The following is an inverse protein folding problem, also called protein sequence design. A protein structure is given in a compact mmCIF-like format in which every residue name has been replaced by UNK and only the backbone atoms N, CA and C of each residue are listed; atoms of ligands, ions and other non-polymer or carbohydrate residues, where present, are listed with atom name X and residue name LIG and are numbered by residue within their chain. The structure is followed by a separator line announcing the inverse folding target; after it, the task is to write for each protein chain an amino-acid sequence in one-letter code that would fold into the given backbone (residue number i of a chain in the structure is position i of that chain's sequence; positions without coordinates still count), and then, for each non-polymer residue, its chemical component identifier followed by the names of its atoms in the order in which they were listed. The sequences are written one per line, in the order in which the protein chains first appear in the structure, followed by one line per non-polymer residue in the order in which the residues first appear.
data_IF_546803059002
#
_entry.id   IF_546803059002
#
_cell.length_a   1.000
_cell.length_b   1.000
_cell.length_c   1.000
_cell.angle_alpha   90.00
_cell.angle_beta   90.00
_cell.angle_gamma   90.00
#
_symmetry.space_group_name_H-M   'P 1'
#
loop_
_entity.id
_entity.type
_entity.pdbx_description
1 polymer ?
#
# COMPACT_ATOMS: atom_id res chain seq x y z
N UNK A 1 6.17 22.92 -6.66
CA UNK A 1 7.56 22.50 -6.85
C UNK A 1 6.87 21.25 -6.57
N UNK A 2 7.84 20.00 -7.82
CA UNK A 2 8.04 18.52 -7.68
C UNK A 2 8.89 18.23 -7.05
N UNK A 3 9.17 17.69 -5.87
CA UNK A 3 10.04 16.96 -4.80
C UNK A 3 10.40 15.63 -5.06
N UNK A 4 9.74 15.07 -5.80
CA UNK A 4 9.96 13.42 -6.42
C UNK A 4 9.44 13.15 -7.32
N UNK A 5 8.64 13.60 -8.03
CA UNK A 5 8.26 13.52 -9.78
C UNK A 5 9.16 14.76 -10.54
N UNK A 6 10.37 15.15 -9.99
CA UNK A 6 11.25 15.71 -10.93
C UNK A 6 11.86 15.75 -12.54
N UNK A 7 12.17 14.24 -12.49
CA UNK A 7 12.04 13.73 -14.04
C UNK A 7 11.18 14.45 -15.05
N UNK A 8 9.65 14.83 -14.08
CA UNK A 8 8.96 15.78 -15.27
C UNK A 8 9.40 16.80 -15.86
N UNK A 9 10.37 17.39 -14.84
CA UNK A 9 11.07 18.83 -15.38
C UNK A 9 12.21 19.01 -15.91
N UNK A 10 12.58 17.75 -15.27
CA UNK A 10 13.83 17.77 -15.57
C UNK A 10 14.33 16.70 -16.84
N UNK A 11 14.81 16.87 -17.89
CA UNK A 11 15.10 15.61 -18.95
C UNK A 11 16.19 14.69 -18.62
N UNK A 12 16.48 13.58 -18.64
CA UNK A 12 17.25 12.54 -18.20
C UNK A 12 18.19 12.55 -16.97
N UNK A 13 17.11 12.81 -15.93
CA UNK A 13 17.71 12.93 -14.43
C UNK A 13 17.98 11.40 -14.02
N UNK A 14 17.59 10.54 -14.69
CA UNK A 14 18.22 9.16 -14.67
C UNK A 14 19.52 8.97 -14.67
N UNK A 15 20.55 9.70 -15.53
CA UNK A 15 21.67 9.89 -15.50
C UNK A 15 22.31 10.72 -14.55
N UNK A 16 23.35 9.87 -13.97
CA UNK A 16 24.17 10.61 -12.96
C UNK A 16 24.51 12.10 -13.17
N UNK A 17 24.95 12.07 -14.21
CA UNK A 17 25.69 13.68 -14.19
C UNK A 17 24.51 14.85 -14.64
N UNK A 18 23.29 14.32 -15.25
CA UNK A 18 22.05 15.19 -14.68
C UNK A 18 21.77 15.71 -13.59
N UNK A 19 22.03 14.12 -12.61
CA UNK A 19 21.32 14.15 -11.52
C UNK A 19 22.08 15.40 -10.48
N UNK A 20 23.61 15.16 -10.73
CA UNK A 20 24.46 15.86 -9.79
C UNK A 20 24.43 17.36 -10.52
N UNK A 21 24.26 17.55 -11.04
CA UNK A 21 24.17 18.89 -12.23
C UNK A 21 23.15 19.34 -11.31
N UNK A 22 21.86 18.64 -11.32
CA UNK A 22 20.78 19.41 -10.12
C UNK A 22 20.72 19.29 -8.62
N UNK A 23 21.76 19.21 -8.41
CA UNK A 23 22.12 18.77 -6.41
C UNK A 23 22.07 17.38 -5.87
N UNK A 24 22.60 16.70 -6.75
CA UNK A 24 22.23 15.27 -6.68
C UNK A 24 22.97 15.13 -6.01
N UNK A 25 23.10 14.20 -4.77
CA UNK A 25 23.76 13.51 -4.09
C UNK A 25 24.57 14.39 -2.92
N UNK A 26 24.02 16.04 -2.63
CA UNK A 26 24.57 16.39 -1.69
C UNK A 26 23.88 16.16 -0.26
N UNK A 27 22.62 15.49 -0.71
CA UNK A 27 22.63 15.35 1.21
C UNK A 27 22.81 14.24 1.22
N UNK A 28 23.31 13.38 0.52
CA UNK A 28 24.33 12.18 1.07
C UNK A 28 25.63 12.80 1.24
N UNK A 29 26.57 13.61 0.88
CA UNK A 29 27.36 14.43 1.05
C UNK A 29 27.29 15.00 2.35
N UNK A 30 26.54 15.62 2.89
CA UNK A 30 25.92 16.35 4.03
C UNK A 30 25.53 15.44 4.85
N UNK A 31 24.85 14.17 5.15
CA UNK A 31 24.92 13.25 6.12
C UNK A 31 26.32 12.38 6.53
N UNK A 32 27.05 12.43 5.49
CA UNK A 32 28.89 11.98 5.96
C UNK A 32 29.45 12.64 6.70
N UNK A 33 28.93 13.75 6.74
CA UNK A 33 29.66 14.58 7.36
C UNK A 33 28.85 14.64 9.11
N UNK A 34 27.54 14.41 9.59
CA UNK A 34 26.73 14.24 9.92
C UNK A 34 26.83 12.89 11.27
N UNK A 35 26.75 12.73 12.17
CA UNK A 35 26.80 11.61 12.86
C UNK A 35 25.55 10.48 12.47
N UNK A 36 25.27 8.91 12.43
CA UNK A 36 24.72 8.82 12.08
C UNK A 36 23.20 8.87 13.02
N UNK A 37 23.25 9.01 14.14
CA UNK A 37 22.20 9.94 15.39
C UNK A 37 21.93 10.75 14.73
N UNK A 38 22.88 11.78 14.08
CA UNK A 38 22.07 13.05 14.20
C UNK A 38 21.04 13.45 12.68
N UNK A 39 21.50 12.30 11.92
CA UNK A 39 20.84 11.80 10.66
C UNK A 39 19.54 11.09 10.98
N UNK A 40 19.11 10.57 11.50
CA UNK A 40 18.34 10.43 12.39
C UNK A 40 17.24 10.78 13.35
N UNK A 41 17.82 12.12 13.57
CA UNK A 41 16.96 12.93 14.46
C UNK A 41 16.76 14.06 13.74
N UNK A 42 17.24 14.26 12.78
CA UNK A 42 16.78 15.42 11.62
C UNK A 42 15.30 14.78 11.00
N UNK A 43 15.85 13.25 10.24
CA UNK A 43 14.53 12.35 9.86
C UNK A 43 13.53 12.47 10.78
N UNK A 44 13.78 12.42 12.02
CA UNK A 44 12.40 12.43 13.01
C UNK A 44 11.83 13.66 12.92
N UNK A 45 12.72 14.70 12.90
CA UNK A 45 12.23 16.01 13.16
C UNK A 45 11.30 16.36 12.42
N UNK A 46 12.25 16.07 10.69
CA UNK A 46 11.10 16.58 9.67
C UNK A 46 9.80 15.95 9.80
N UNK A 47 9.17 15.01 10.55
CA UNK A 47 8.03 14.24 10.19
C UNK A 47 7.71 13.40 9.63
N UNK A 48 8.87 13.18 8.78
CA UNK A 48 8.00 11.80 7.84
C UNK A 48 7.49 10.87 7.72
N UNK A 49 6.11 10.41 7.12
CA UNK A 49 5.72 9.28 7.31
C UNK A 49 5.78 8.49 6.32
N UNK A 50 5.89 7.17 6.40
CA UNK A 50 6.05 6.05 5.28
C UNK A 50 5.14 6.24 4.41
N UNK A 51 5.37 6.37 3.15
CA UNK A 51 4.62 6.19 1.66
C UNK A 51 4.21 5.28 1.25
N UNK A 52 4.57 4.17 1.46
CA UNK A 52 4.30 2.62 1.12
C UNK A 52 2.90 1.83 1.49
N UNK A 53 2.35 3.00 2.92
CA UNK A 53 0.88 2.16 3.42
C UNK A 53 0.78 2.51 4.75
N UNK A 54 0.62 2.08 5.50
CA UNK A 54 0.78 2.41 7.20
C UNK A 54 1.12 3.77 7.73
N UNK A 55 1.99 4.25 7.01
CA UNK A 55 2.23 5.71 7.55
C UNK A 55 2.77 5.80 8.91
N UNK A 56 4.29 4.80 9.36
CA UNK A 56 4.90 4.65 10.57
C UNK A 56 5.08 5.97 9.88
N UNK A 57 6.28 6.22 11.25
CA UNK A 57 7.26 7.63 10.91
C UNK A 57 8.49 6.87 10.83
N UNK A 58 9.13 7.63 9.89
CA UNK A 58 10.28 7.17 9.24
C UNK A 58 11.83 6.65 9.91
N UNK A 59 11.97 8.35 10.79
CA UNK A 59 13.00 8.25 11.47
C UNK A 59 12.65 7.54 13.07
N UNK A 60 11.79 7.35 13.75
CA UNK A 60 11.35 6.71 14.56
C UNK A 60 11.34 5.16 14.15
N UNK A 61 11.17 4.63 12.92
CA UNK A 61 11.73 3.25 12.50
C UNK A 61 12.82 2.90 12.30
N UNK A 62 13.93 4.05 12.07
CA UNK A 62 15.01 3.82 11.92
C UNK A 62 16.15 3.91 13.24
N UNK A 63 15.08 4.90 14.57
CA UNK A 63 16.31 4.39 15.67
C UNK A 63 15.99 2.99 16.38
N UNK A 64 14.83 1.84 15.74
CA UNK A 64 14.81 0.99 16.34
C UNK A 64 16.05 0.39 16.09
N UNK A 65 16.69 0.26 14.89
CA UNK A 65 17.93 -0.45 15.16
C UNK A 65 18.64 -0.54 16.21
N UNK A 66 19.57 -2.04 16.61
CA UNK A 66 20.30 -1.80 17.71
C UNK A 66 21.50 -0.97 17.36
N UNK A 67 22.16 -0.07 17.80
CA UNK A 67 23.41 0.61 17.40
C UNK A 67 24.39 -0.68 17.22
N UNK A 68 24.65 -1.29 18.28
CA UNK A 68 25.76 -2.62 19.13
C UNK A 68 25.72 -3.69 17.87
N UNK A 69 24.65 -4.04 16.89
CA UNK A 69 24.38 -4.95 15.67
C UNK A 69 25.81 -4.33 14.83
N UNK A 70 26.71 -5.17 14.57
CA UNK A 70 27.89 -5.39 13.20
C UNK A 70 26.98 -4.97 12.15
N UNK A 71 26.27 -5.65 11.59
CA UNK A 71 25.66 -6.34 10.54
C UNK A 71 23.98 -5.61 11.11
N UNK A 72 23.64 -5.02 9.62
CA UNK A 72 22.71 -4.07 9.59
C UNK A 72 22.02 -4.03 8.11
N UNK A 73 20.86 -3.92 7.46
CA UNK A 73 20.77 -4.07 6.27
C UNK A 73 19.45 -3.10 5.76
N UNK A 74 19.41 -2.17 4.76
CA UNK A 74 18.28 -1.24 4.06
C UNK A 74 17.28 -2.58 2.86
N UNK A 75 16.23 -2.56 3.83
CA UNK A 75 15.31 -3.28 2.48
C UNK A 75 14.23 -2.38 1.71
N UNK A 76 14.75 -1.74 0.50
CA UNK A 76 13.81 -0.89 -0.05
C UNK A 76 12.80 -1.86 -0.84
N UNK A 77 11.68 -1.14 -0.24
CA UNK A 77 10.60 -1.82 -0.94
C UNK A 77 9.84 -1.14 -1.93
N UNK A 78 10.03 -1.87 -3.25
CA UNK A 78 9.36 -1.72 -4.51
C UNK A 78 9.07 -2.59 -5.28
N UNK A 79 7.81 -3.33 -4.30
CA UNK A 79 7.09 -4.67 -4.90
C UNK A 79 5.19 -3.38 -4.76
N UNK A 80 5.90 -2.53 -5.68
CA UNK A 80 4.27 -1.74 -6.06
C UNK A 80 3.43 -2.74 -6.59
N UNK A 81 2.60 -3.32 -5.82
CA UNK A 81 1.39 -4.45 -6.39
C UNK A 81 0.31 -3.78 -5.89
N UNK A 82 0.29 -3.15 -5.34
CA UNK A 82 -1.67 -2.30 -4.68
C UNK A 82 -2.13 -2.31 -5.75
N UNK A 83 -3.41 -2.48 -6.15
CA UNK A 83 -4.49 -2.12 -7.06
C UNK A 83 -4.52 -0.61 -7.41
N UNK A 84 -4.05 0.16 -8.66
CA UNK A 84 -4.22 1.28 -8.70
C UNK A 84 -3.24 2.61 -8.66
N UNK A 85 -1.91 1.43 -7.47
CA UNK A 85 -0.74 2.19 -7.40
C UNK A 85 0.35 2.07 -8.33
N UNK A 86 1.15 3.21 -9.13
CA UNK A 86 2.21 3.03 -10.32
C UNK A 86 2.72 4.70 -10.21
N UNK A 87 3.19 4.68 -8.72
CA UNK A 87 3.99 6.06 -9.05
C UNK A 87 5.36 5.88 -8.37
N UNK A 88 5.80 4.07 -7.52
CA UNK A 88 7.38 4.28 -7.11
C UNK A 88 8.05 3.86 -8.83
N UNK A 89 7.11 3.14 -9.43
CA UNK A 89 7.53 3.30 -10.89
C UNK A 89 7.99 4.10 -11.18
N UNK A 90 7.02 5.28 -11.52
CA UNK A 90 7.55 6.63 -12.12
C UNK A 90 8.81 7.26 -11.60
N UNK A 91 8.77 7.07 -10.17
CA UNK A 91 10.18 7.74 -9.69
C UNK A 91 10.98 7.01 -9.99
N UNK A 92 11.62 5.58 -9.65
CA UNK A 92 12.15 4.65 -10.23
C UNK A 92 12.66 5.12 -11.80
N UNK A 93 11.90 5.34 -12.87
CA UNK A 93 11.89 5.27 -14.05
C UNK A 93 12.60 6.60 -13.96
N UNK A 94 12.19 7.33 -13.94
CA UNK A 94 12.37 9.03 -13.55
C UNK A 94 12.96 9.97 -13.58
N UNK A 95 13.69 9.18 -11.81
CA UNK A 95 14.40 9.91 -10.60
C UNK A 95 15.13 8.60 -9.61
N UNK A 96 15.70 7.70 -10.18
CA UNK A 96 16.35 6.80 -9.98
C UNK A 96 17.62 6.84 -8.77
N UNK A 97 18.29 8.22 -9.42
CA UNK A 97 19.29 8.60 -8.22
C UNK A 97 18.67 9.08 -6.88
N UNK A 98 17.84 9.71 -7.01
CA UNK A 98 17.11 10.51 -5.92
C UNK A 98 16.71 9.52 -4.83
N UNK A 99 15.71 8.62 -5.34
CA UNK A 99 15.97 6.80 -4.57
C UNK A 99 16.89 6.28 -3.75
N UNK A 100 18.21 6.25 -4.74
CA UNK A 100 19.11 5.75 -4.56
C UNK A 100 20.00 6.48 -3.21
N UNK A 101 20.49 7.82 -3.47
CA UNK A 101 20.61 8.34 -2.34
C UNK A 101 19.86 8.48 -0.91
N UNK A 102 18.73 8.83 -0.93
CA UNK A 102 17.90 8.62 0.09
C UNK A 102 18.26 6.88 0.59
N UNK A 103 17.99 5.68 0.00
CA UNK A 103 18.70 4.52 0.82
C UNK A 103 20.03 4.82 1.30
N UNK A 104 20.91 5.23 0.67
CA UNK A 104 22.36 5.55 1.10
C UNK A 104 21.91 6.34 2.28
N UNK A 105 21.20 6.71 2.26
CA UNK A 105 21.50 8.21 3.83
C UNK A 105 20.75 7.31 4.76
N UNK A 106 19.93 6.52 4.52
CA UNK A 106 19.21 5.90 5.47
C UNK A 106 19.95 4.62 5.67
N UNK A 107 20.75 3.92 4.96
CA UNK A 107 22.26 2.99 5.50
C UNK A 107 23.34 3.71 6.38
N UNK A 108 23.60 4.87 5.91
CA UNK A 108 24.78 5.86 6.87
C UNK A 108 24.32 5.88 8.44
N UNK A 109 22.75 6.51 8.07
CA UNK A 109 21.82 6.33 9.28
C UNK A 109 21.59 5.17 10.74
N UNK A 110 21.74 4.50 9.87
CA UNK A 110 21.49 2.83 10.82
C UNK A 110 23.12 2.07 10.90
N UNK A 111 24.21 2.61 9.84
CA UNK A 111 24.95 1.67 9.82
C UNK A 111 24.97 0.65 8.88
N UNK A 112 24.75 0.52 8.25
CA UNK A 112 24.17 -0.59 7.25
C UNK A 112 25.12 -1.29 6.66
N UNK A 113 25.48 -2.47 6.38
CA UNK A 113 26.08 -2.87 5.57
C UNK A 113 26.16 -3.59 4.12
N UNK A 114 24.82 -3.38 3.69
CA UNK A 114 24.22 -3.35 2.38
C UNK A 114 22.96 -2.94 2.88
N UNK A 115 22.54 -2.56 0.93
CA UNK A 115 21.04 -1.99 0.74
C UNK A 115 20.65 -2.77 -0.51
N UNK A 116 19.48 -3.34 -0.12
CA UNK A 116 18.92 -4.18 -0.96
C UNK A 116 17.36 -3.84 -1.31
N UNK A 117 17.42 -4.01 -2.87
CA UNK A 117 15.92 -3.03 -3.72
C UNK A 117 15.22 -4.32 -4.10
N UNK A 118 14.35 -4.35 -3.81
CA UNK A 118 13.39 -5.85 -3.92
C UNK A 118 12.28 -5.17 -4.92
N UNK A 119 12.34 -5.48 -5.78
CA UNK A 119 11.45 -5.25 -7.17
C UNK A 119 10.56 -5.61 -7.44
N UNK A 120 9.33 -5.33 -7.41
CA UNK A 120 8.30 -6.23 -8.16
C UNK A 120 8.64 -7.17 -9.09
N UNK A 121 8.27 -8.62 -9.11
CA UNK A 121 8.70 -9.36 -10.60
C UNK A 121 8.20 -8.86 -12.45
N UNK A 122 7.17 -8.02 -12.12
CA UNK A 122 7.45 -7.46 -13.71
C UNK A 122 8.07 -6.06 -14.26
N UNK A 123 8.76 -5.81 -12.90
CA UNK A 123 9.35 -4.43 -13.09
C UNK A 123 11.34 -4.77 -13.65
N UNK A 124 11.42 -6.21 -14.70
CA UNK A 124 12.79 -6.43 -14.72
C UNK A 124 13.70 -5.20 -15.48
N UNK A 125 12.90 -4.41 -16.36
CA UNK A 125 13.02 -3.35 -17.43
C UNK A 125 13.32 -2.38 -16.47
N UNK A 126 12.86 -1.90 -15.05
CA UNK A 126 13.14 -1.11 -13.97
C UNK A 126 14.45 -1.77 -13.81
N UNK A 127 14.28 -2.68 -12.97
CA UNK A 127 15.99 -3.26 -12.59
C UNK A 127 17.15 -3.56 -13.47
N UNK A 128 16.90 -3.66 -14.61
CA UNK A 128 18.33 -3.31 -15.53
C UNK A 128 18.67 -1.68 -15.28
N UNK A 129 17.56 -0.46 -15.35
CA UNK A 129 17.80 0.64 -15.27
C UNK A 129 18.62 1.22 -14.02
N UNK A 130 18.36 0.08 -12.64
CA UNK A 130 18.64 0.45 -11.41
C UNK A 130 20.36 0.00 -11.16
N UNK A 131 20.43 -1.12 -11.90
CA UNK A 131 21.76 -1.70 -12.05
C UNK A 131 22.67 -0.80 -12.69
N UNK A 132 22.42 -0.36 -13.96
CA UNK A 132 23.19 0.79 -14.32
C UNK A 132 22.95 1.65 -13.71
N UNK A 133 22.12 2.61 -13.21
CA UNK A 133 21.96 4.11 -12.04
C UNK A 133 23.23 3.49 -10.80
N UNK A 134 23.39 2.23 -9.99
CA UNK A 134 24.00 1.82 -8.79
C UNK A 134 25.42 1.74 -9.88
N UNK A 135 26.24 1.15 -10.66
CA UNK A 135 27.08 0.81 -11.52
C UNK A 135 27.67 2.06 -11.74
N UNK A 136 26.97 3.37 -12.34
CA UNK A 136 27.31 5.04 -12.16
C UNK A 136 28.14 5.23 -10.72
N UNK A 137 26.64 5.03 -9.99
CA UNK A 137 26.97 6.00 -8.50
C UNK A 137 28.44 5.18 -7.68
N UNK A 138 28.30 3.81 -8.14
CA UNK A 138 29.53 3.02 -7.45
C UNK A 138 30.98 3.49 -7.80
N UNK A 139 30.91 3.91 -9.37
CA UNK A 139 32.08 4.64 -10.12
C UNK A 139 32.51 5.80 -9.74
N UNK A 140 31.45 6.74 -9.66
CA UNK A 140 32.03 7.88 -9.15
C UNK A 140 32.00 8.00 -7.72
N UNK A 141 32.10 6.99 -6.66
CA UNK A 141 32.64 6.97 -5.41
C UNK A 141 30.71 7.25 -4.52
N UNK A 142 29.87 7.12 -4.80
CA UNK A 142 28.40 7.37 -3.77
C UNK A 142 28.25 6.11 -3.62
N UNK A 143 28.37 5.00 -4.20
CA UNK A 143 28.11 3.43 -3.35
C UNK A 143 29.14 2.82 -3.21
N UNK A 144 28.90 1.48 -2.91
CA UNK A 144 29.84 0.16 -3.04
C UNK A 144 31.24 0.40 -1.63
N UNK A 145 32.28 0.92 -2.22
CA UNK A 145 34.00 0.98 -1.32
C UNK A 145 33.80 2.43 -0.76
N UNK A 146 34.44 2.68 0.47
CA UNK A 146 35.05 3.73 0.96
C UNK A 146 34.19 4.97 0.05
N UNK A 147 33.26 4.96 0.23
CA UNK A 147 32.01 5.98 -0.10
C UNK A 147 32.17 7.44 -0.04
N UNK A 148 33.08 7.96 -1.14
CA UNK A 148 33.11 9.81 -0.67
C UNK A 148 34.36 10.15 0.20
N UNK A 149 35.53 8.55 0.23
CA UNK A 149 36.04 8.31 1.66
C UNK A 149 36.04 8.41 2.88
N UNK A 150 35.14 8.43 3.13
CA UNK A 150 34.51 8.31 4.63
C UNK A 150 34.92 7.36 5.59
N UNK A 151 35.49 6.20 4.41
CA UNK A 151 35.61 5.06 5.06
C UNK A 151 34.69 3.93 5.29
N UNK A 152 33.62 4.26 5.16
CA UNK A 152 32.13 3.56 5.13
C UNK A 152 31.76 2.51 3.59
N UNK A 153 31.69 1.60 3.96
CA UNK A 153 31.69 0.99 2.59
C UNK A 153 30.44 0.45 2.71
N UNK A 154 29.26 0.53 1.55
CA UNK A 154 27.76 0.12 1.40
C UNK A 154 27.58 -0.35 0.05
N UNK A 155 27.94 -1.65 -0.30
CA UNK A 155 27.17 -2.46 -1.52
C UNK A 155 25.52 -2.09 -1.46
N UNK A 156 25.24 -1.72 -2.71
CA UNK A 156 23.42 -1.96 -3.13
C UNK A 156 23.61 -3.18 -4.16
N UNK A 157 22.61 -4.28 -3.76
CA UNK A 157 21.76 -4.86 -5.01
C UNK A 157 20.75 -4.74 -5.02
N UNK A 158 20.13 -4.96 -6.51
CA UNK A 158 18.42 -5.05 -7.36
C UNK A 158 18.49 -7.01 -6.67
N UNK A 159 17.16 -6.58 -6.47
CA UNK A 159 16.39 -8.36 -6.23
C UNK A 159 15.18 -8.27 -6.80
N UNK A 160 14.94 -9.07 -8.23
CA UNK A 160 13.80 -9.13 -8.31
C UNK A 160 12.41 -10.31 -7.96
N UNK A 161 11.83 -10.13 -7.69
CA UNK A 161 10.40 -10.81 -6.80
C UNK A 161 10.09 -11.42 -7.77
N UNK A 162 9.15 -11.85 -8.26
CA UNK A 162 8.49 -13.28 -8.28
C UNK A 162 7.06 -12.83 -8.86
N UNK A 163 6.37 -11.32 -8.98
CA UNK A 163 4.73 -10.72 -9.01
C UNK A 163 3.65 -10.84 -7.75
N UNK A 164 4.08 -11.50 -6.72
CA UNK A 164 3.75 -11.69 -5.74
C UNK A 164 3.39 -10.79 -4.78
N UNK A 165 2.13 -10.08 -4.73
CA UNK A 165 1.39 -8.76 -3.93
C UNK A 165 1.93 -9.10 -2.34
N UNK A 166 1.35 -9.97 -1.66
CA UNK A 166 2.34 -10.40 -0.18
C UNK A 166 4.16 -10.29 -0.35
N UNK A 167 4.60 -9.96 -1.06
CA UNK A 167 6.08 -9.71 -1.01
C UNK A 167 5.70 -8.24 -0.97
N UNK A 168 4.94 -7.30 -0.87
CA UNK A 168 4.68 -6.20 -0.28
C UNK A 168 4.67 -5.96 1.15
N UNK A 169 4.23 -7.39 1.97
CA UNK A 169 4.29 -7.41 3.48
C UNK A 169 5.87 -7.54 3.83
N UNK A 170 6.51 -6.60 5.05
CA UNK A 170 7.47 -6.51 4.71
C UNK A 170 8.54 -7.85 5.12
N UNK A 171 8.03 -8.44 6.05
CA UNK A 171 8.29 -9.88 6.69
C UNK A 171 7.87 -11.17 5.52
N UNK A 172 7.18 -10.62 4.36
CA UNK A 172 6.80 -12.00 3.54
C UNK A 172 8.41 -11.00 2.27
N UNK A 173 8.77 -9.90 2.48
CA UNK A 173 9.46 -10.00 1.91
C UNK A 173 10.76 -10.70 1.67
N UNK A 174 11.01 -9.90 3.19
CA UNK A 174 12.61 -10.54 3.59
C UNK A 174 12.95 -11.96 3.29
N UNK A 175 11.29 -12.50 3.48
CA UNK A 175 11.20 -14.36 3.61
C UNK A 175 11.82 -14.57 2.05
N UNK A 176 11.54 -13.60 0.95
CA UNK A 176 11.37 -13.84 -0.44
C UNK A 176 12.99 -13.48 -0.67
N UNK A 177 13.12 -12.44 -0.05
CA UNK A 177 15.35 -12.12 -0.15
C UNK A 177 15.91 -13.20 -0.04
N UNK A 178 15.34 -13.84 1.12
CA UNK A 178 16.43 -15.27 1.70
C UNK A 178 16.17 -16.60 0.95
N UNK A 179 15.52 -16.52 -0.28
CA UNK A 179 15.30 -17.99 -1.36
C UNK A 179 14.13 -18.95 -1.01
N UNK A 180 13.60 -17.91 0.42
CA UNK A 180 12.21 -18.81 0.50
C UNK A 180 10.97 -18.16 0.13
N UNK A 181 9.83 -19.57 0.55
CA UNK A 181 8.53 -18.72 0.14
C UNK A 181 8.26 -17.32 1.17
N UNK A 182 7.76 -16.43 -0.06
CA UNK A 182 7.39 -15.28 0.22
C UNK A 182 6.01 -15.29 1.30
N UNK A 183 6.27 -15.73 2.69
CA UNK A 183 4.92 -15.68 3.46
C UNK A 183 5.32 -14.31 4.84
N UNK A 184 4.09 -13.73 5.70
CA UNK A 184 4.45 -13.77 6.50
C UNK A 184 5.07 -14.16 7.50
N UNK A 185 5.88 -13.61 8.49
CA UNK A 185 6.51 -14.30 9.57
C UNK A 185 6.28 -13.52 11.12
N UNK A 186 6.08 -14.83 11.97
CA UNK A 186 5.27 -14.60 13.20
C UNK A 186 5.91 -13.28 13.92
N UNK A 187 5.11 -12.76 14.52
CA UNK A 187 6.18 -10.72 15.28
C UNK A 187 5.70 -11.68 16.92
N UNK A 188 6.64 -10.67 17.67
CA UNK A 188 7.87 -10.78 17.80
C UNK A 188 9.02 -11.89 17.04
N UNK A 189 10.42 -11.82 16.90
CA UNK A 189 10.60 -10.52 16.56
C UNK A 189 10.36 -9.84 15.74
N UNK A 190 10.24 -8.50 15.32
CA UNK A 190 10.15 -7.57 14.36
C UNK A 190 11.77 -7.27 13.59
N UNK A 191 11.58 -6.94 11.97
CA UNK A 191 12.56 -6.44 11.51
C UNK A 191 13.77 -5.78 11.73
N UNK A 192 13.34 -4.52 12.42
CA UNK A 192 14.70 -3.62 13.17
C UNK A 192 15.12 -4.43 14.59
N UNK A 193 14.31 -5.85 14.58
CA UNK A 193 15.37 -6.30 15.87
C UNK A 193 16.27 -7.64 15.30
N UNK A 194 17.30 -7.66 16.28
CA UNK A 194 17.80 -9.36 15.84
C UNK A 194 16.77 -10.39 15.86
N UNK A 195 16.88 -11.27 14.83
CA UNK A 195 16.20 -12.53 14.64
C UNK A 195 15.25 -11.80 13.78
N UNK A 196 14.67 -10.89 13.53
CA UNK A 196 12.99 -10.56 12.75
C UNK A 196 13.64 -10.07 11.09
N UNK A 197 14.88 -9.74 11.37
CA UNK A 197 15.30 -8.92 9.61
C UNK A 197 15.93 -9.80 8.67
N UNK A 198 16.49 -9.08 7.59
CA UNK A 198 17.44 -10.39 6.54
C UNK A 198 17.99 -11.16 6.68
N UNK A 199 18.26 -12.28 6.74
CA UNK A 199 18.81 -13.53 7.55
C UNK A 199 19.63 -13.14 8.88
N UNK A 200 18.30 -13.36 9.46
CA UNK A 200 17.85 -12.85 10.98
C UNK A 200 18.69 -11.74 11.23
N UNK A 201 19.27 -10.97 10.93
CA UNK A 201 19.96 -9.13 11.07
C UNK A 201 18.98 -8.53 11.05
N UNK A 202 19.16 -7.29 12.11
CA UNK A 202 18.49 -5.92 11.93
C UNK A 202 18.06 -5.26 10.67
N UNK A 203 17.12 -5.16 10.27
CA UNK A 203 16.72 -4.91 8.96
C UNK A 203 16.06 -3.56 8.88
N UNK A 204 15.96 -2.47 8.51
CA UNK A 204 14.69 -1.35 7.61
C UNK A 204 14.64 -1.51 6.66
N UNK A 205 12.93 -1.68 6.63
CA UNK A 205 12.23 -1.88 5.07
C UNK A 205 11.73 -0.39 4.79
N UNK A 206 12.00 0.16 3.92
CA UNK A 206 11.15 1.41 3.33
C UNK A 206 10.93 1.44 2.48
N UNK A 207 9.47 2.02 2.18
CA UNK A 207 9.33 2.14 0.69
C UNK A 207 10.06 3.11 0.07
N UNK A 208 10.33 3.30 -1.35
CA UNK A 208 10.58 3.91 -2.65
C UNK A 208 10.42 5.29 -2.08
N UNK A 209 9.02 5.49 -2.62
CA UNK A 209 8.81 7.47 -2.16
C UNK A 209 8.73 7.38 -0.94
N UNK A 210 9.10 7.13 0.13
CA UNK A 210 9.84 6.93 1.13
C UNK A 210 11.35 7.59 1.14
N UNK A 211 11.66 7.26 0.41
CA UNK A 211 13.68 7.44 0.57
C UNK A 211 13.79 8.14 -0.04
N UNK A 212 13.03 8.35 -1.38
CA UNK A 212 12.77 9.64 -2.62
C UNK A 212 12.43 11.38 -1.08
N UNK A 213 12.29 11.15 -0.27
CA UNK A 213 12.25 12.26 0.46
C UNK A 213 13.48 12.67 1.23
N UNK A 214 14.03 11.85 1.71
CA UNK A 214 14.96 12.00 2.57
C UNK A 214 16.44 12.82 2.19
N UNK A 215 16.75 12.69 0.65
CA UNK A 215 17.86 13.61 0.31
C UNK A 215 17.27 15.05 0.46
N UNK A 216 16.22 15.99 -0.10
CA UNK A 216 15.51 16.63 0.15
C UNK A 216 15.75 17.68 1.85
N UNK A 217 15.30 16.71 2.26
CA UNK A 217 14.97 16.94 4.18
C UNK A 217 16.27 17.46 4.49
N UNK A 218 17.75 16.43 3.97
CA UNK A 218 18.76 16.78 4.28
C UNK A 218 19.64 17.87 3.90
N UNK A 219 19.40 18.14 2.62
CA UNK A 219 19.39 19.20 1.76
C UNK A 219 19.07 20.74 2.44
N UNK A 220 17.03 20.80 2.46
CA UNK A 220 16.98 22.27 2.52
C UNK A 220 16.28 22.09 4.33
N UNK A 221 16.25 20.60 5.32
CA UNK A 221 16.38 20.63 6.83
C UNK A 221 15.05 20.55 6.97
N UNK A 222 14.68 19.91 8.16
CA UNK A 222 13.41 19.17 8.97
C UNK A 222 12.74 20.56 8.61
N UNK A 223 12.47 21.43 8.97
CA UNK A 223 12.01 22.82 9.46
C UNK A 223 11.11 22.83 7.83
N UNK A 224 11.64 22.51 6.63
CA UNK A 224 11.50 23.37 5.49
C UNK A 224 10.25 22.06 5.10
N UNK A 225 11.01 21.29 5.43
CA UNK A 225 9.77 20.02 4.66
C UNK A 225 8.12 19.59 5.90
N UNK A 226 8.69 20.39 6.98
CA UNK A 226 7.62 20.26 8.03
C UNK A 226 6.22 21.44 7.61
N UNK A 227 7.22 22.62 7.17
CA UNK A 227 6.10 24.02 6.46
C UNK A 227 5.12 23.22 5.28
N UNK A 228 5.44 21.86 4.68
CA UNK A 228 4.72 21.60 3.22
C UNK A 228 3.38 21.04 4.18
N UNK A 229 2.42 20.29 4.22
CA UNK A 229 1.69 19.37 4.68
C UNK A 229 0.21 19.91 5.64
N UNK A 230 -0.09 18.89 6.48
CA UNK A 230 -0.20 19.10 7.73
C UNK A 230 0.52 19.27 8.69
N UNK A 231 -0.04 19.91 10.38
CA UNK A 231 0.77 19.44 11.47
C UNK A 231 1.07 17.85 11.64
N UNK A 232 0.20 16.85 11.08
CA UNK A 232 0.71 15.54 11.41
C UNK A 232 0.76 15.11 10.22
N UNK A 233 0.61 14.79 9.03
CA UNK A 233 1.28 14.86 8.02
C UNK A 233 2.27 15.64 6.64
N UNK A 234 3.52 15.67 7.35
CA UNK A 234 4.47 16.47 7.00
C UNK A 234 4.81 15.92 5.28
N UNK A 235 5.27 17.14 4.26
CA UNK A 235 5.43 16.67 3.64
C UNK A 235 4.70 16.53 2.18
N UNK A 236 4.98 16.22 0.88
CA UNK A 236 4.45 15.93 -0.33
C UNK A 236 4.05 14.59 0.17
N UNK A 237 2.96 14.24 -1.47
CA UNK A 237 2.31 12.45 -1.25
C UNK A 237 2.28 12.86 -2.96
N UNK A 238 2.60 11.44 -3.54
CA UNK A 238 2.69 11.54 -4.94
C UNK A 238 1.18 10.30 -4.85
N UNK A 239 -0.32 10.66 -5.08
CA UNK A 239 -1.42 9.90 -5.51
C UNK A 239 -1.80 9.94 -7.35
N UNK A 240 -1.63 8.23 -6.51
CA UNK A 240 -2.14 8.06 -8.16
C UNK A 240 -3.36 7.82 -8.66
N UNK A 241 -4.07 8.35 -9.67
CA UNK A 241 -5.61 8.44 -9.44
C UNK A 241 -6.16 8.30 -11.01
N UNK A 242 -6.87 6.80 -11.23
CA UNK A 242 -7.34 5.94 -12.15
C UNK A 242 -9.14 5.82 -11.69
N UNK A 243 -9.32 5.21 -12.52
CA UNK A 243 -10.67 4.52 -12.63
C UNK A 243 -11.82 5.14 -13.88
N UNK A 244 -12.80 5.55 -13.23
CA UNK A 244 -13.74 6.72 -14.09
C UNK A 244 -13.61 8.34 -14.00
N UNK A 245 -11.98 8.94 -14.52
CA UNK A 245 -12.13 9.89 -14.13
C UNK A 245 -11.28 10.46 -15.99
N UNK A 246 -11.40 11.43 -16.17
CA UNK A 246 -10.88 12.42 -17.68
C UNK A 246 -9.41 12.18 -17.57
N UNK A 247 -8.30 12.62 -16.47
CA UNK A 247 -7.15 12.74 -16.55
C UNK A 247 -6.65 11.37 -15.35
N UNK A 248 -6.38 10.51 -15.62
CA UNK A 248 -5.15 9.61 -14.82
C UNK A 248 -3.98 9.84 -14.96
N UNK A 249 -3.44 9.68 -13.86
CA UNK A 249 -2.07 9.82 -13.40
C UNK A 249 -1.65 10.28 -12.26
N UNK A 250 -0.35 10.17 -11.99
CA UNK A 250 0.02 10.85 -11.05
C UNK A 250 0.11 12.21 -10.71
N UNK A 251 -0.27 12.63 -8.94
CA UNK A 251 -0.08 14.18 -8.85
C UNK A 251 0.55 14.22 -7.32
N UNK A 252 1.78 14.62 -7.58
CA UNK A 252 2.61 15.11 -6.42
C UNK A 252 2.14 16.95 -5.71
N UNK A 253 1.16 16.43 -4.66
CA UNK A 253 0.36 17.55 -4.10
C UNK A 253 0.75 17.48 -2.22
N UNK A 254 1.19 18.79 -1.48
CA UNK A 254 1.16 18.43 -0.13
C UNK A 254 0.02 17.21 0.43
N UNK A 255 0.45 17.04 1.60
CA UNK A 255 -0.61 16.10 2.26
C UNK A 255 -1.33 17.09 2.99
N UNK A 256 -3.02 17.37 3.01
CA UNK A 256 -3.98 17.43 3.45
C UNK A 256 -4.66 18.25 2.53
N UNK A 257 -4.26 18.07 1.14
CA UNK A 257 -4.95 18.42 -0.05
C UNK A 257 -6.21 18.39 -0.11
N UNK A 258 -7.52 18.63 -0.19
CA UNK A 258 -8.67 18.02 -0.26
C UNK A 258 -8.87 16.84 -1.54
N UNK A 259 -9.93 15.84 -1.18
CA UNK A 259 -10.05 14.97 -2.59
C UNK A 259 -10.76 15.60 -3.80
N UNK A 260 -11.49 16.82 -3.32
CA UNK A 260 -12.15 18.03 -4.26
C UNK A 260 -11.33 18.91 -5.30
N UNK A 261 -10.13 19.21 -4.67
CA UNK A 261 -8.94 19.45 -5.50
C UNK A 261 -8.78 19.02 -6.32
N UNK A 262 -8.03 17.50 -5.66
CA UNK A 262 -7.35 16.34 -6.34
C UNK A 262 -8.31 15.72 -7.68
N UNK A 263 -9.17 15.29 -7.61
CA UNK A 263 -10.69 14.68 -8.31
C UNK A 263 -10.86 16.08 -9.03
N UNK A 264 -11.84 16.91 -8.57
CA UNK A 264 -12.36 17.85 -9.73
C UNK A 264 -11.44 19.03 -10.63
N UNK A 265 -10.51 19.25 -9.45
CA UNK A 265 -9.25 20.75 -10.51
C UNK A 265 -8.47 19.43 -11.21
N UNK A 266 -7.61 18.70 -11.07
CA UNK A 266 -6.44 17.96 -11.05
C UNK A 266 -6.96 16.80 -12.22
N UNK A 267 -8.17 16.18 -11.75
CA UNK A 267 -8.18 14.63 -12.34
C UNK A 267 -9.55 15.17 -13.34
N UNK A 268 -10.35 16.39 -12.95
CA UNK A 268 -11.62 16.58 -13.99
C UNK A 268 -13.01 15.97 -13.63
N UNK A 269 -12.75 15.23 -12.95
CA UNK A 269 -14.40 14.37 -12.64
C UNK A 269 -15.45 15.46 -12.10
N UNK A 270 -16.50 14.92 -12.60
CA UNK A 270 -17.76 15.38 -12.46
C UNK A 270 -18.10 15.13 -10.61
N UNK A 271 -18.42 16.01 -9.83
CA UNK A 271 -18.48 15.54 -8.69
C UNK A 271 -19.81 15.33 -8.32
N UNK A 272 -20.64 15.28 -9.03
CA UNK A 272 -22.02 14.83 -8.78
C UNK A 272 -22.05 13.23 -9.28
N UNK A 273 -21.44 13.21 -10.36
CA UNK A 273 -20.82 11.79 -11.12
C UNK A 273 -19.97 11.34 -10.08
N UNK A 274 -19.61 11.25 -8.93
CA UNK A 274 -18.69 10.12 -8.30
C UNK A 274 -19.58 9.33 -7.40
N UNK A 275 -19.50 7.81 -7.77
CA UNK A 275 -20.58 7.00 -6.66
C UNK A 275 -19.78 6.57 -5.58
N UNK A 276 -18.68 6.43 -5.80
CA UNK A 276 -17.62 5.67 -4.78
C UNK A 276 -16.04 6.08 -5.23
N UNK A 277 -15.47 5.90 -3.92
CA UNK A 277 -13.73 6.61 -3.95
C UNK A 277 -13.29 5.15 -2.82
N UNK A 278 -12.09 4.28 -3.74
CA UNK A 278 -11.17 3.56 -3.12
C UNK A 278 -10.04 4.39 -2.89
N UNK A 279 -9.34 4.44 -1.62
CA UNK A 279 -8.62 6.12 -1.14
C UNK A 279 -7.56 5.37 -1.29
N UNK A 280 -7.27 4.25 -1.10
CA UNK A 280 -5.92 3.34 -1.48
C UNK A 280 -5.94 2.10 -1.82
N UNK A 281 -6.40 1.93 -2.93
CA UNK A 281 -6.84 0.57 -3.98
C UNK A 281 -7.95 0.09 -3.26
N UNK A 282 -7.98 -1.17 -3.13
CA UNK A 282 -8.36 -2.52 -2.99
C UNK A 282 -8.37 -2.87 -1.63
N UNK A 283 -7.28 -2.18 -0.87
CA UNK A 283 -6.64 -2.61 0.83
C UNK A 283 -7.49 -2.03 1.35
N UNK A 284 -8.36 -0.40 1.40
CA UNK A 284 -8.98 0.43 2.11
C UNK A 284 -10.28 0.26 2.14
N UNK A 285 -10.83 0.70 3.24
CA UNK A 285 -12.18 1.46 3.16
C UNK A 285 -12.86 1.58 2.00
N UNK A 286 -13.83 1.17 1.29
CA UNK A 286 -14.15 2.24 0.25
C UNK A 286 -15.87 3.09 1.16
N UNK A 287 -15.21 4.52 0.00
CA UNK A 287 -15.67 5.60 0.74
C UNK A 287 -17.17 6.00 -0.70
N UNK A 288 -18.15 6.49 -0.19
CA UNK A 288 -19.34 7.11 -1.11
C UNK A 288 -18.70 7.85 -1.34
N UNK A 289 -19.43 8.73 -2.56
CA UNK A 289 -18.85 10.07 -3.19
C UNK A 289 -19.12 11.46 -2.99
N UNK A 290 -19.39 11.62 -1.47
CA UNK A 290 -20.42 12.84 -1.02
C UNK A 290 -19.84 13.73 -1.18
N UNK A 291 -20.02 15.49 -0.46
CA UNK A 291 -19.69 16.19 -0.30
C UNK A 291 -18.65 15.94 0.46
N UNK A 292 -19.49 15.31 1.60
CA UNK A 292 -18.44 15.42 3.26
C UNK A 292 -16.94 14.74 2.86
N UNK A 293 -17.11 13.69 1.84
CA UNK A 293 -15.66 12.92 1.41
C UNK A 293 -14.71 13.30 0.76
N UNK A 294 -15.41 14.13 -0.33
CA UNK A 294 -14.99 15.57 -1.19
C UNK A 294 -13.78 16.44 -0.73
N UNK A 295 -14.96 16.83 0.79
CA UNK A 295 -13.84 18.52 0.92
C UNK A 295 -13.39 17.51 2.57
N UNK A 296 -12.81 16.85 2.44
CA UNK A 296 -12.06 15.85 3.54
C UNK A 296 -10.70 15.91 2.79
N UNK A 297 -9.49 16.17 3.73
CA UNK A 297 -8.27 16.32 3.61
C UNK A 297 -7.40 14.95 3.42
N UNK A 298 -6.66 15.42 2.01
CA UNK A 298 -5.77 13.79 2.03
C UNK A 298 -5.05 13.79 2.85
N UNK A 299 -4.82 13.45 4.27
CA UNK A 299 -3.94 12.89 5.18
C UNK A 299 -3.82 11.91 5.96
N UNK A 300 -3.35 11.41 6.31
CA UNK A 300 -3.02 9.98 7.57
C UNK A 300 -4.33 10.51 8.28
N UNK A 301 -4.31 11.50 9.34
CA UNK A 301 -5.31 11.31 10.39
C UNK A 301 -6.87 11.76 10.13
N UNK A 302 -6.97 12.59 8.57
CA UNK A 302 -8.42 12.73 8.28
C UNK A 302 -9.00 11.55 7.46
N UNK A 303 -8.26 10.64 7.04
CA UNK A 303 -8.63 9.50 6.28
C UNK A 303 -9.22 8.91 7.78
N UNK A 304 -8.01 8.35 8.60
CA UNK A 304 -8.73 7.94 9.94
C UNK A 304 -9.81 8.55 10.30
N UNK A 305 -10.07 9.38 10.75
CA UNK A 305 -11.32 10.25 11.02
C UNK A 305 -12.48 9.87 10.40
N UNK A 306 -12.43 9.63 8.29
CA UNK A 306 -13.55 9.40 7.55
C UNK A 306 -13.63 7.62 7.90
N UNK A 307 -13.21 7.10 8.68
CA UNK A 307 -13.08 5.37 8.90
C UNK A 307 -12.10 4.59 7.77
N UNK A 308 -11.65 5.45 6.79
CA UNK A 308 -10.45 4.86 5.52
C UNK A 308 -9.39 4.67 6.12
N UNK A 309 -7.89 4.46 5.29
CA UNK A 309 -6.96 4.69 5.03
C UNK A 309 -6.39 5.60 3.88
N UNK A 310 -5.57 6.94 4.41
CA UNK A 310 -4.46 7.09 2.95
C UNK A 310 -3.70 5.63 1.90
N UNK A 311 -3.35 4.89 2.72
CA UNK A 311 -2.47 3.56 2.06
C UNK A 311 -1.45 4.18 1.49
N UNK A 312 -1.23 3.84 0.55
CA UNK A 312 -0.67 3.75 -0.84
C UNK A 312 -0.96 4.94 -1.57
N UNK A 313 -1.98 5.63 -1.27
CA UNK A 313 -2.93 6.85 -2.06
C UNK A 313 -2.75 6.13 -3.47
N UNK A 314 -3.63 5.09 -3.97
CA UNK A 314 -3.86 4.63 -5.20
C UNK A 314 -5.52 5.16 -4.99
N UNK A 315 -5.94 5.92 -5.75
CA UNK A 315 -7.19 6.65 -5.14
C UNK A 315 -8.06 5.94 -6.80
N UNK A 316 -9.12 5.13 -6.47
CA UNK A 316 -9.18 4.96 -7.95
C UNK A 316 -11.13 5.23 -7.59
N UNK A 317 -11.52 5.73 -8.90
CA UNK A 317 -13.07 6.53 -8.78
C UNK A 317 -13.87 5.63 -9.67
N UNK A 318 -15.11 5.49 -8.62
CA UNK A 318 -16.00 4.49 -9.66
C UNK A 318 -17.18 5.94 -9.77
N UNK A 319 -17.68 5.98 -11.32
CA UNK A 319 -18.54 6.53 -11.40
C UNK A 319 -20.46 6.17 -11.00
N UNK A 320 -21.27 6.84 -11.25
CA UNK A 320 -22.85 6.21 -11.18
C UNK A 320 -22.98 5.16 -11.88
N UNK A 321 -22.61 4.91 -12.60
CA UNK A 321 -22.49 3.76 -13.74
C UNK A 321 -22.40 2.38 -13.49
N UNK A 322 -21.40 2.47 -12.02
CA UNK A 322 -20.81 1.17 -11.61
C UNK A 322 -21.56 0.33 -10.14
N UNK A 323 -21.24 -0.46 -10.80
CA UNK A 323 -22.34 -1.67 -9.22
C UNK A 323 -21.69 -2.18 -8.65
N UNK A 324 -21.37 -1.63 -7.33
CA UNK A 324 -20.42 -2.24 -6.17
C UNK A 324 -20.61 -3.53 -5.87
N UNK A 325 -21.23 -4.39 -6.17
CA UNK A 325 -21.32 -5.97 -5.66
C UNK A 325 -20.02 -6.22 -7.08
N UNK A 326 -20.12 -5.88 -8.05
CA UNK A 326 -19.13 -6.10 -8.89
C UNK A 326 -18.10 -5.49 -8.49
N UNK A 327 -17.60 -4.33 -8.39
CA UNK A 327 -16.40 -3.40 -7.57
C UNK A 327 -16.02 -4.96 -6.53
N UNK A 328 -16.87 -5.42 -5.47
CA UNK A 328 -16.63 -5.77 -4.45
C UNK A 328 -16.10 -7.60 -4.70
N UNK A 329 -16.58 -8.17 -6.23
CA UNK A 329 -16.51 -9.36 -6.50
C UNK A 329 -14.49 -8.66 -7.08
N UNK A 330 -14.60 -8.12 -7.97
CA UNK A 330 -13.63 -8.27 -8.44
C UNK A 330 -11.95 -7.52 -7.22
N UNK A 331 -12.34 -7.23 -6.59
CA UNK A 331 -11.12 -6.64 -5.34
C UNK A 331 -11.14 -8.00 -4.64
N UNK A 332 -12.36 -8.88 -4.31
CA UNK A 332 -12.15 -9.98 -3.36
C UNK A 332 -11.47 -11.12 -4.57
N UNK A 333 -11.40 -10.95 -5.53
CA UNK A 333 -10.74 -12.25 -6.49
C UNK A 333 -9.20 -12.24 -6.48
N UNK A 334 -8.98 -10.74 -6.38
CA UNK A 334 -7.37 -10.06 -6.76
C UNK A 334 -6.73 -10.54 -5.19
N UNK A 335 -7.65 -10.23 -3.98
CA UNK A 335 -7.09 -10.71 -2.71
C UNK A 335 -6.85 -12.69 -2.37
N UNK A 336 -7.68 -13.02 -3.06
CA UNK A 336 -8.34 -14.48 -3.22
C UNK A 336 -6.59 -15.14 -4.08
N UNK A 337 -6.96 -14.74 -5.17
CA UNK A 337 -5.42 -15.21 -6.13
C UNK A 337 -4.38 -14.97 -5.13
N UNK A 338 -4.14 -13.39 -4.60
CA UNK A 338 -2.85 -12.59 -3.95
C UNK A 338 -2.80 -13.59 -2.02
N UNK A 339 -3.33 -13.85 -1.39
CA UNK A 339 -3.36 -14.69 -0.46
C UNK A 339 -2.67 -16.12 -0.70
N UNK A 340 -1.20 -15.98 0.55
CA UNK A 340 -0.23 -17.07 0.69
C UNK A 340 -0.57 -18.03 1.32
N UNK A 341 -2.13 -17.97 1.66
CA UNK A 341 -2.37 -19.97 2.22
C UNK A 341 -1.94 -19.91 3.62
N UNK A 342 -1.23 -19.02 4.31
CA UNK A 342 -0.58 -19.18 5.45
C UNK A 342 -1.93 -19.45 6.89
N UNK A 343 -2.91 -18.51 6.96
CA UNK A 343 -3.64 -18.57 7.79
C UNK A 343 -4.94 -18.86 7.30
N UNK A 344 -5.75 -20.00 7.68
CA UNK A 344 -6.84 -20.20 7.81
C UNK A 344 -7.95 -19.07 7.27
N UNK A 345 -7.93 -18.15 7.81
CA UNK A 345 -9.19 -17.21 8.09
C UNK A 345 -8.92 -16.42 6.82
N UNK A 346 -7.86 -16.16 6.31
CA UNK A 346 -7.45 -15.09 4.94
C UNK A 346 -7.86 -16.50 3.81
N UNK A 347 -7.38 -17.30 3.62
CA UNK A 347 -7.13 -18.98 2.62
C UNK A 347 -8.54 -19.07 2.55
N UNK A 348 -9.48 -19.11 3.49
CA UNK A 348 -10.84 -19.75 3.46
C UNK A 348 -11.97 -19.10 3.15
N UNK A 349 -11.75 -17.97 3.86
CA UNK A 349 -12.42 -16.74 3.64
C UNK A 349 -12.43 -15.43 2.54
N UNK A 350 -11.32 -15.75 1.61
CA UNK A 350 -11.10 -15.02 0.32
C UNK A 350 -11.62 -16.07 -0.63
N UNK A 351 -11.87 -17.55 -0.56
CA UNK A 351 -12.20 -18.02 -1.24
C UNK A 351 -13.87 -18.45 -1.44
N UNK A 352 -14.30 -18.52 0.39
CA UNK A 352 -15.85 -18.52 0.09
C UNK A 352 -16.53 -17.02 0.07
N UNK A 353 -15.89 -16.01 -0.23
CA UNK A 353 -16.61 -14.55 -0.39
C UNK A 353 -16.70 -14.68 -1.76
N UNK A 354 -15.26 -15.64 -2.69
CA UNK A 354 -15.42 -15.31 -4.13
C UNK A 354 -16.74 -16.18 -4.47
N UNK A 355 -17.04 -17.20 -3.91
CA UNK A 355 -18.36 -18.29 -4.18
C UNK A 355 -19.10 -17.70 -4.22
N UNK A 356 -19.62 -17.09 -3.04
CA UNK A 356 -20.77 -16.13 -2.75
C UNK A 356 -21.09 -15.22 -4.34
N UNK A 357 -20.30 -14.35 -4.06
CA UNK A 357 -20.14 -13.11 -4.52
C UNK A 357 -20.24 -13.61 -6.50
N UNK A 358 -19.78 -14.49 -6.75
CA UNK A 358 -20.06 -14.86 -7.76
C UNK A 358 -21.57 -15.70 -8.45
N UNK A 359 -21.99 -16.06 -7.35
CA UNK A 359 -23.23 -16.92 -7.54
C UNK A 359 -24.57 -15.28 -7.56
N UNK A 360 -24.29 -14.64 -6.65
CA UNK A 360 -24.55 -13.11 -6.91
C UNK A 360 -24.88 -12.43 -7.96
N UNK A 361 -23.70 -12.80 -8.80
CA UNK A 361 -23.42 -11.83 -9.70
C UNK A 361 -23.97 -12.48 -11.05
N UNK A 362 -24.24 -14.12 -10.83
CA UNK A 362 -24.67 -15.00 -11.95
C UNK A 362 -25.94 -15.38 -12.15
N UNK A 363 -26.84 -14.36 -10.58
CA UNK A 363 -28.04 -14.09 -10.76
C UNK A 363 -28.56 -15.57 -10.23
N UNK A 364 -27.97 -15.92 -8.92
CA UNK A 364 -28.55 -17.42 -8.40
C UNK A 364 -28.00 -17.00 -6.92
N UNK A 365 -28.39 -15.50 -6.33
CA UNK A 365 -28.10 -14.80 -5.60
C UNK A 365 -29.19 -15.25 -4.54
N UNK A 366 -29.50 -15.41 -3.36
CA UNK A 366 -30.29 -15.69 -2.17
C UNK A 366 -30.53 -14.54 -1.53
N UNK A 367 -31.48 -14.22 -0.83
CA UNK A 367 -31.45 -12.84 0.18
C UNK A 367 -30.69 -13.27 1.46
N UNK A 368 -30.00 -14.58 1.98
CA UNK A 368 -29.49 -14.63 3.22
C UNK A 368 -27.93 -14.33 2.17
N UNK A 369 -27.76 -14.15 1.45
CA UNK A 369 -26.34 -14.71 0.88
C UNK A 369 -25.39 -13.18 1.34
N UNK A 370 -26.05 -12.28 0.97
CA UNK A 370 -25.85 -10.63 1.65
C UNK A 370 -25.46 -10.87 3.06
N UNK A 371 -25.94 -11.04 4.10
CA UNK A 371 -25.49 -11.69 5.29
C UNK A 371 -24.50 -12.74 5.39
N UNK A 372 -24.37 -13.02 4.72
CA UNK A 372 -23.22 -14.44 4.85
C UNK A 372 -21.73 -14.12 4.64
N UNK A 373 -21.93 -12.80 3.47
CA UNK A 373 -20.45 -12.45 3.04
C UNK A 373 -20.04 -11.77 3.96
N UNK A 374 -20.78 -10.99 4.38
CA UNK A 374 -20.85 -10.11 5.66
C UNK A 374 -20.78 -10.27 6.81
N UNK A 375 -21.30 -11.29 7.17
CA UNK A 375 -20.61 -12.27 8.26
C UNK A 375 -18.84 -12.94 8.05
N UNK A 376 -18.80 -13.45 6.98
CA UNK A 376 -17.49 -14.52 6.91
C UNK A 376 -15.93 -13.19 6.49
N UNK A 377 -16.75 -12.29 5.95
CA UNK A 377 -15.67 -10.71 6.17
C UNK A 377 -15.62 -10.22 7.61
N UNK A 378 -16.26 -10.05 8.68
CA UNK A 378 -15.76 -9.60 9.79
C UNK A 378 -15.41 -10.63 10.60
N UNK A 379 -15.61 -11.86 10.03
CA UNK A 379 -15.00 -12.85 11.18
C UNK A 379 -13.49 -13.27 10.41
N UNK A 380 -13.38 -12.53 9.43
CA UNK A 380 -11.88 -12.37 9.05
C UNK A 380 -10.86 -11.68 9.56
N UNK A 381 -11.82 -10.18 9.40
CA UNK A 381 -11.06 -9.17 10.28
C UNK A 381 -10.58 -9.22 11.39
N UNK A 382 -9.11 -8.72 11.72
CA UNK A 382 -8.14 -8.95 13.13
C UNK A 382 -8.17 -10.22 13.07
N UNK A 383 -8.10 -11.63 13.01
CA UNK A 383 -7.76 -12.56 12.76
C UNK A 383 -6.87 -13.19 12.38
N UNK A 384 -6.12 -12.74 10.89
CA UNK A 384 -5.00 -13.10 10.24
C UNK A 384 -3.87 -12.91 10.65
N UNK A 385 -2.66 -13.53 10.15
CA UNK A 385 -1.66 -13.22 10.37
C UNK A 385 -1.18 -11.91 9.96
N UNK A 386 -1.36 -11.25 8.87
CA UNK A 386 -0.73 -10.12 8.32
C UNK A 386 -2.09 -9.13 7.58
N UNK A 387 -2.14 -7.80 7.47
CA UNK A 387 -3.09 -7.07 7.21
C UNK A 387 -4.00 -7.67 5.91
N UNK A 388 -3.07 -8.44 5.27
CA UNK A 388 -4.02 -9.05 3.53
C UNK A 388 -5.52 -9.64 4.29
N UNK A 389 -5.68 -9.74 5.40
CA UNK A 389 -7.09 -10.33 5.96
C UNK A 389 -7.61 -9.59 6.10
N UNK A 390 -7.71 -8.46 6.30
CA UNK A 390 -8.45 -7.11 6.98
C UNK A 390 -8.61 -6.47 5.31
N UNK A 391 -7.62 -6.59 4.54
CA UNK A 391 -7.47 -6.02 3.25
C UNK A 391 -8.97 -6.48 2.68
N UNK A 392 -8.89 -7.82 2.86
CA UNK A 392 -10.18 -8.35 1.89
C UNK A 392 -11.27 -8.27 2.57
N UNK A 393 -11.29 -8.23 3.80
CA UNK A 393 -12.61 -7.87 4.25
C UNK A 393 -13.17 -6.64 4.41
N UNK A 394 -12.40 -5.59 4.21
CA UNK A 394 -12.82 -4.12 3.90
C UNK A 394 -13.65 -4.08 2.90
N UNK A 395 -13.41 -4.53 1.58
CA UNK A 395 -14.40 -3.89 0.15
C UNK A 395 -15.54 -4.26 0.63
N UNK A 396 -15.57 -5.90 1.49
CA UNK A 396 -17.15 -6.82 1.36
C UNK A 396 -17.75 -5.61 2.22
N UNK A 397 -17.34 -5.57 3.94
CA UNK A 397 -17.64 -4.78 4.98
C UNK A 397 -18.11 -3.43 4.68
N UNK A 398 -17.32 -2.42 3.53
CA UNK A 398 -18.26 -1.23 3.60
C UNK A 398 -18.95 -1.08 2.07
N UNK A 399 -18.54 -1.89 1.12
CA UNK A 399 -19.64 -2.03 -0.11
C UNK A 399 -21.44 -1.99 0.29
N UNK A 400 -21.28 -2.95 1.07
CA UNK A 400 -22.68 -3.52 1.69
C UNK A 400 -22.90 -2.45 2.95
N UNK A 401 -22.38 -1.77 3.68
CA UNK A 401 -22.80 -0.76 3.85
C UNK A 401 -23.27 0.59 3.59
N UNK A 402 -21.79 0.60 2.70
CA UNK A 402 -22.63 2.31 2.10
C UNK A 402 -23.46 2.29 0.68
N UNK A 403 -23.50 0.93 0.38
CA UNK A 403 -24.20 0.80 -1.18
C UNK A 403 -24.97 -0.83 -0.75
N UNK A 404 -25.65 -0.77 0.12
CA UNK A 404 -26.98 -1.99 0.25
C UNK A 404 -27.59 -2.44 -0.69
N UNK A 405 -28.38 -1.52 -2.10
CA UNK A 405 -29.17 -0.96 -2.52
C UNK A 405 -28.34 -2.20 -4.26
N UNK A 406 -27.62 -1.63 -4.49
CA UNK A 406 -26.85 -2.60 -5.67
C UNK A 406 -26.65 -4.29 -5.26
N UNK A 407 -26.14 -4.44 -3.50
CA UNK A 407 -26.11 -5.88 -3.64
C UNK A 407 -27.96 -6.64 -3.64
N UNK A 408 -28.81 -5.51 -3.13
CA UNK A 408 -30.37 -6.24 -2.97
C UNK A 408 -30.64 -6.26 -4.44
N UNK A 409 -30.36 -5.54 -5.49
CA UNK A 409 -30.73 -5.89 -6.87
C UNK A 409 -30.09 -7.36 -7.50
N UNK A 410 -29.48 -7.95 -6.72
CA UNK A 410 -28.40 -8.96 -7.39
C UNK A 410 -29.32 -10.36 -6.67
N UNK A 411 -30.23 -10.05 -5.23
CA UNK A 411 -30.80 -11.29 -4.99
C UNK A 411 -32.43 -11.50 -5.19
N UNK A 412 -32.34 -13.01 -5.24
CA UNK A 412 -33.67 -13.01 -5.37
C UNK A 412 -34.81 -13.13 -4.22
N UNK A 413 -35.92 -12.65 -4.13
CA UNK A 413 -36.71 -12.71 -2.87
C UNK A 413 -36.75 -14.48 -2.33
N UNK A 414 -36.96 -14.57 -1.34
CA UNK A 414 -37.16 -15.89 -0.86
C UNK A 414 -38.49 -16.35 -1.86
N UNK A 415 -38.59 -17.92 -2.31
CA UNK A 415 -39.92 -18.59 -2.92
C UNK A 415 -40.66 -18.41 -1.60
N UNK A 416 -42.24 -17.78 -2.12
CA UNK A 416 -43.22 -17.96 -0.74
C UNK A 416 -43.26 -19.54 -0.29
N UNK A 417 -42.74 -19.67 1.05
CA UNK A 417 -43.07 -21.24 1.17
C UNK A 417 -44.75 -21.40 0.97
N UNK A 418 -45.06 -22.27 0.15
CA UNK A 418 -46.18 -22.55 -0.22
C UNK A 418 -46.53 -23.43 1.29
N UNK A 419 -47.31 -23.10 1.79
CA UNK A 419 -48.16 -23.09 2.91
C UNK A 419 -48.80 -24.79 2.88
N UNK A 420 -47.95 -25.67 3.45
CA UNK A 420 -48.37 -27.40 3.38
C UNK A 420 -50.09 -27.30 2.91
N UNK A 421 -50.68 -27.84 2.20
CA UNK A 421 -52.10 -27.39 2.05
C UNK A 421 -52.34 -28.64 3.25
N UNK A 422 -53.54 -27.61 3.98
CA UNK A 422 -54.37 -28.21 5.24
C UNK A 422 -54.75 -29.90 5.21
N UNK A 423 -53.72 -30.92 5.50
CA UNK A 423 -54.41 -32.23 5.70
C UNK A 423 -55.70 -32.37 5.77
N UNK A 424 -56.61 -33.21 4.66
CA UNK A 424 -58.09 -33.05 5.03
C UNK A 424 -58.33 -33.79 5.95
N UNK A 425 -59.40 -33.13 7.09
CA UNK A 425 -59.85 -34.18 8.50
C UNK A 425 -60.03 -35.60 8.17
N UNK A 426 -59.13 -36.85 8.86
CA UNK A 426 -59.43 -37.62 8.89
C UNK A 426 -61.03 -37.97 9.35
N UNK A 427 -61.84 -38.99 8.65
CA UNK A 427 -63.08 -38.68 9.13
C UNK A 427 -63.32 -39.32 10.19
N UNK A 428 -64.31 -39.38 10.67
CA UNK A 428 -64.40 -40.06 12.26
C UNK A 428 -65.18 -41.39 11.44
N UNK A 429 -64.44 -42.66 12.13
CA UNK A 429 -65.12 -43.73 12.47
C UNK A 429 -66.46 -43.97 12.83
N UNK A 430 -67.59 -44.14 12.32
CA UNK A 430 -68.80 -44.11 12.83
C UNK A 430 -68.71 -45.64 13.64
N UNK A 431 -68.73 -46.01 14.89
CA UNK A 431 -68.68 -47.22 15.30
C UNK A 431 -70.08 -47.79 15.50
N UNK A 432 -70.21 -48.80 14.89
CA UNK A 432 -71.63 -49.36 15.12
C UNK A 432 -71.77 -49.98 16.04
N UNK A 433 -72.90 -49.53 17.11
CA UNK A 433 -73.43 -50.31 18.44
C UNK A 433 -73.89 -51.36 17.65
N UNK A 434 -73.45 -52.74 18.39
CA UNK A 434 -74.20 -53.84 17.89
C UNK A 434 -74.87 -54.15 19.36
N UNK A 435 -76.02 -54.43 19.38
CA UNK A 435 -77.35 -55.27 20.04
C UNK A 435 -76.61 -56.49 20.09
#
# INVERSE_FOLDING_TARGET
MRLLLRGRDIPDLHRLSVYQANGGYEGLKKALTMKPAEVIDEVKASGLRGRGGAGFPAGVKWSFIPQDEPIKYVAVNADESETGTFKDREIMEGNPHQMLEGALICAWAIQATAVYIYLRGEFWDIGDLLDGCIADAAAAGFAGENILGSGWSCPVYTHLGAGAYICGEESAMLSSLEGVLGQPRVRPPFPAQKGGGLYREATVVNNVETLTNVPWILTEGADAFRAIGTEQSAGTKVFCVSGHVPRPGNYELPLGTPFRELLVDHAGCDPDNIKAILPSGGSGPIVPGTDEVLDTPLSYEAMQGLGTILGSASIIVMDNSVDMTWVASKVTKFFKHESCGKCTPCREGTYWLDKVLDRILEGEGRPEDVQLIDNVAKNMAGTTLCALGDFAANPIIHTISNFPDDFNAHVQPKPEEEQPAARPARGGRRRRASA
#
